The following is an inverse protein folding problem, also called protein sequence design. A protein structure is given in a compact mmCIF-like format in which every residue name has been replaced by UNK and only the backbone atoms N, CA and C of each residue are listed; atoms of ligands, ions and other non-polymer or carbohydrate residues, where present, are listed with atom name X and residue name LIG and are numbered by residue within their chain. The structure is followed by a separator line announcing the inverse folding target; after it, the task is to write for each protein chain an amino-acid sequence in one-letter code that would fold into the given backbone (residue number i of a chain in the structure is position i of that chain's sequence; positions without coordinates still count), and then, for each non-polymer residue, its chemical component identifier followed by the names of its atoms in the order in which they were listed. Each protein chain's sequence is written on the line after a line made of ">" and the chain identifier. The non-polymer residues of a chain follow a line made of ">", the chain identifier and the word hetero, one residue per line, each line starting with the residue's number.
data_IF_835057397883
#
_entry.id   IF_835057397883
#
_cell.length_a   1.000
_cell.length_b   1.000
_cell.length_c   1.000
_cell.angle_alpha   90.00
_cell.angle_beta   90.00
_cell.angle_gamma   90.00
#
_symmetry.space_group_name_H-M   'P 1'
#
loop_
_entity.id
_entity.type
_entity.pdbx_description
1 polymer ?
#
# COMPACT_ATOMS: atom_id res chain seq x y z
N UNK A 1 32.17 -2.60 -0.61
CA UNK A 1 31.96 -2.95 0.95
C UNK A 1 31.34 -1.85 1.54
N UNK A 2 30.45 -2.28 2.74
CA UNK A 2 29.78 -1.04 3.46
C UNK A 2 30.93 -1.11 4.24
N UNK A 3 30.65 0.22 5.21
CA UNK A 3 31.39 0.29 6.37
C UNK A 3 31.48 -0.49 7.49
N UNK A 4 30.01 -0.88 7.97
CA UNK A 4 30.15 -2.37 9.08
C UNK A 4 31.02 -3.53 8.50
N UNK A 5 30.96 -3.76 6.57
CA UNK A 5 32.13 -4.94 6.64
C UNK A 5 33.57 -4.66 6.77
N UNK A 6 34.14 -3.79 6.71
CA UNK A 6 35.38 -2.91 6.95
C UNK A 6 35.67 -2.85 8.27
N UNK A 7 34.88 -2.77 8.95
CA UNK A 7 34.88 -2.87 10.72
C UNK A 7 35.06 -3.54 11.15
N UNK A 8 33.69 -4.89 10.82
CA UNK A 8 34.00 -6.11 10.85
C UNK A 8 35.36 -6.84 10.28
N UNK A 9 35.62 -6.51 9.32
CA UNK A 9 37.51 -7.03 9.07
C UNK A 9 38.75 -6.73 9.85
N UNK A 10 38.31 -5.45 10.27
CA UNK A 10 39.07 -4.59 11.19
C UNK A 10 39.07 -5.12 12.65
N UNK A 11 38.36 -5.59 12.98
CA UNK A 11 37.83 -6.27 14.35
C UNK A 11 38.45 -7.46 14.29
N UNK A 12 38.35 -8.15 13.39
CA UNK A 12 38.84 -9.84 13.25
C UNK A 12 40.65 -9.57 12.66
N UNK A 13 40.98 -8.78 12.30
CA UNK A 13 42.27 -8.41 12.08
C UNK A 13 42.59 -7.94 13.55
N UNK A 14 42.81 -7.31 14.36
CA UNK A 14 42.86 -6.47 15.60
C UNK A 14 42.67 -7.78 16.62
N UNK A 15 41.57 -8.66 16.60
CA UNK A 15 41.57 -10.06 17.56
C UNK A 15 42.21 -10.84 17.45
N UNK A 16 43.14 -11.35 16.13
CA UNK A 16 44.13 -12.20 15.89
C UNK A 16 45.41 -11.60 15.72
N UNK A 17 45.83 -10.16 15.85
CA UNK A 17 46.65 -9.39 16.39
C UNK A 17 46.41 -9.30 18.13
N UNK A 18 46.06 -9.46 18.60
CA UNK A 18 46.05 -9.75 20.15
C UNK A 18 46.09 -11.30 20.72
N UNK A 19 45.16 -12.18 20.28
CA UNK A 19 45.95 -13.88 20.09
C UNK A 19 47.31 -13.75 20.04
N UNK A 20 47.91 -13.42 18.99
CA UNK A 20 49.54 -13.38 18.31
C UNK A 20 50.19 -12.82 19.85
N UNK A 21 49.56 -11.76 19.95
CA UNK A 21 50.31 -10.70 21.16
C UNK A 21 50.41 -11.31 22.77
N UNK A 22 49.32 -11.85 23.01
CA UNK A 22 49.30 -13.11 24.42
C UNK A 22 50.35 -14.20 24.22
N UNK A 23 50.46 -15.04 23.21
CA UNK A 23 50.93 -16.19 22.89
C UNK A 23 52.55 -15.84 22.65
N UNK A 24 52.67 -14.34 22.22
CA UNK A 24 54.27 -13.83 22.66
C UNK A 24 54.42 -13.29 24.01
N UNK A 25 54.11 -13.07 24.84
CA UNK A 25 54.19 -12.36 26.17
C UNK A 25 54.39 -10.83 26.17
N UNK A 26 53.86 -9.94 24.49
CA UNK A 26 53.90 -8.96 24.39
C UNK A 26 52.71 -8.19 25.43
N UNK A 27 53.16 -6.40 24.94
CA UNK A 27 52.59 -5.51 25.43
C UNK A 27 50.89 -5.52 24.74
N UNK A 28 49.91 -5.49 25.65
CA UNK A 28 48.62 -5.86 24.51
C UNK A 28 47.88 -4.91 24.55
N UNK A 29 48.15 -4.04 25.54
CA UNK A 29 46.89 -2.75 26.21
C UNK A 29 46.80 -1.52 24.79
N UNK A 30 47.47 -1.92 24.01
CA UNK A 30 46.98 -0.63 22.67
C UNK A 30 46.21 -1.35 22.03
N UNK A 31 46.19 -2.53 21.36
CA UNK A 31 45.20 -3.52 20.57
C UNK A 31 44.26 -3.94 21.35
N UNK A 32 43.84 -3.91 22.84
CA UNK A 32 42.88 -4.25 23.61
C UNK A 32 42.00 -2.69 23.32
N UNK A 33 42.17 -1.21 23.83
CA UNK A 33 42.32 -0.10 22.94
C UNK A 33 41.33 0.06 21.48
N UNK A 34 42.04 -0.56 20.38
CA UNK A 34 41.53 -0.42 18.90
C UNK A 34 40.41 -1.54 19.06
N UNK A 35 40.60 -2.62 19.64
CA UNK A 35 39.34 -3.54 19.81
C UNK A 35 37.77 -2.77 20.23
N UNK A 36 38.17 -1.94 21.35
CA UNK A 36 37.26 -1.19 22.15
C UNK A 36 36.64 -0.09 21.40
N UNK A 37 37.39 0.48 20.61
CA UNK A 37 37.07 1.55 19.78
C UNK A 37 36.43 1.46 18.21
N UNK A 38 36.97 -0.08 17.51
CA UNK A 38 35.78 -0.73 16.66
C UNK A 38 34.88 -1.21 16.94
N UNK A 39 34.46 -1.72 18.16
CA UNK A 39 33.70 -1.98 18.90
C UNK A 39 32.34 -0.95 19.17
N UNK A 40 33.19 0.09 19.44
CA UNK A 40 32.11 1.41 20.05
C UNK A 40 31.47 1.97 18.71
N UNK A 41 32.62 2.04 17.43
CA UNK A 41 31.88 2.25 16.14
C UNK A 41 30.87 1.48 15.63
N UNK A 42 31.09 0.08 15.65
CA UNK A 42 30.34 -0.87 14.99
C UNK A 42 28.67 -0.79 15.84
N UNK A 43 29.11 -0.08 17.25
CA UNK A 43 27.26 -0.21 18.56
C UNK A 43 26.73 1.27 18.06
N UNK A 44 28.08 2.32 17.76
CA UNK A 44 26.97 3.56 17.13
C UNK A 44 26.49 3.34 15.71
N UNK A 45 27.25 2.64 14.82
CA UNK A 45 26.19 2.38 13.49
C UNK A 45 24.93 1.75 13.41
N UNK A 46 25.35 0.99 14.62
CA UNK A 46 23.99 -0.35 14.71
C UNK A 46 23.03 0.59 15.41
N UNK A 47 23.10 1.56 16.33
CA UNK A 47 22.18 2.42 16.74
C UNK A 47 21.70 3.68 16.00
N UNK A 48 22.41 4.06 15.09
CA UNK A 48 21.77 4.80 14.20
C UNK A 48 21.16 4.09 12.98
N UNK A 49 21.55 3.60 12.77
CA UNK A 49 20.74 2.48 11.71
C UNK A 49 19.08 2.02 12.29
N UNK A 50 19.57 1.47 13.71
CA UNK A 50 18.20 1.59 14.41
C UNK A 50 17.08 2.90 14.58
N UNK A 51 17.82 3.82 14.60
CA UNK A 51 16.91 5.17 14.72
C UNK A 51 16.55 5.64 13.77
N UNK A 52 17.17 4.86 12.63
CA UNK A 52 16.44 5.43 11.46
C UNK A 52 15.71 5.37 10.48
N UNK A 53 15.79 3.38 11.02
CA UNK A 53 14.50 2.71 10.88
C UNK A 53 13.21 2.79 11.68
N UNK A 54 13.37 2.87 12.80
CA UNK A 54 11.98 3.33 13.47
C UNK A 54 11.73 5.00 12.69
N UNK A 55 12.99 6.15 12.60
CA UNK A 55 12.11 7.23 12.43
C UNK A 55 11.26 6.91 10.73
N UNK A 56 11.66 6.17 9.83
CA UNK A 56 11.14 6.13 8.55
C UNK A 56 10.28 5.27 8.87
N UNK A 57 9.96 4.34 9.93
CA UNK A 57 8.77 3.58 9.61
C UNK A 57 7.46 4.74 10.55
N UNK A 58 8.22 5.08 11.33
CA UNK A 58 6.93 6.56 12.06
C UNK A 58 6.34 7.63 10.83
N UNK A 59 7.51 7.44 9.74
CA UNK A 59 6.84 8.33 8.72
C UNK A 59 6.10 8.03 7.57
N UNK A 60 6.58 6.76 7.86
CA UNK A 60 5.56 5.62 6.70
C UNK A 60 3.93 5.49 7.60
N UNK A 61 3.96 5.00 9.06
CA UNK A 61 2.79 4.97 9.49
C UNK A 61 1.76 6.70 9.57
N UNK A 62 2.55 7.72 9.80
CA UNK A 62 1.49 8.59 9.41
C UNK A 62 1.05 9.07 8.00
N UNK A 63 2.26 9.19 6.90
CA UNK A 63 1.52 8.80 5.73
C UNK A 63 0.51 7.94 5.61
N UNK A 64 0.32 6.79 5.84
CA UNK A 64 -1.08 5.80 5.72
C UNK A 64 -2.07 6.42 6.53
N UNK A 65 -1.50 6.87 7.61
CA UNK A 65 -2.95 7.62 8.60
C UNK A 65 -3.66 8.23 7.94
N UNK A 66 -2.92 9.91 7.51
CA UNK A 66 -3.36 10.68 6.71
C UNK A 66 -3.89 10.55 5.94
N UNK A 67 -3.49 9.32 4.67
CA UNK A 67 -4.00 8.73 3.42
C UNK A 67 -5.20 8.10 4.07
N UNK A 68 -5.94 7.58 4.98
CA UNK A 68 -6.88 6.45 5.44
C UNK A 68 -7.87 7.85 5.84
N UNK A 69 -7.13 8.98 6.42
CA UNK A 69 -8.01 9.99 7.05
C UNK A 69 -8.92 10.68 5.64
N UNK A 70 -7.89 10.85 4.85
CA UNK A 70 -8.48 11.54 3.59
C UNK A 70 -9.31 11.10 2.77
N UNK A 71 -9.17 9.83 2.15
CA UNK A 71 -9.85 8.91 1.99
C UNK A 71 -11.04 8.61 2.32
N UNK A 72 -11.21 8.56 4.40
CA UNK A 72 -12.51 8.40 4.43
C UNK A 72 -13.70 9.82 4.81
N UNK A 73 -12.51 10.86 5.23
CA UNK A 73 -13.43 12.10 4.50
C UNK A 73 -14.07 12.52 3.07
N UNK A 74 -13.65 12.10 2.46
CA UNK A 74 -13.78 12.26 0.98
C UNK A 74 -15.10 11.31 0.67
N UNK A 75 -15.36 10.06 1.22
CA UNK A 75 -16.37 8.86 1.29
C UNK A 75 -16.98 9.43 2.16
N UNK A 76 -17.46 9.96 2.97
CA UNK A 76 -18.43 11.00 4.44
C UNK A 76 -18.88 12.04 3.51
N UNK A 77 -17.89 13.14 2.97
CA UNK A 77 -18.51 14.33 1.73
C UNK A 77 -19.47 13.33 0.92
N UNK A 78 -18.79 12.50 0.34
CA UNK A 78 -19.79 12.04 -1.01
C UNK A 78 -21.18 11.34 -0.27
N UNK A 79 -21.19 10.94 0.45
CA UNK A 79 -22.56 10.08 1.47
C UNK A 79 -23.01 11.74 2.04
N UNK A 80 -22.55 12.54 2.67
CA UNK A 80 -23.23 13.88 2.87
C UNK A 80 -24.31 14.68 1.72
N UNK A 81 -23.29 14.79 0.46
CA UNK A 81 -24.09 15.00 -0.52
C UNK A 81 -25.21 14.46 -1.41
N UNK A 82 -25.01 13.58 -1.30
CA UNK A 82 -25.98 12.49 -1.86
C UNK A 82 -27.13 12.10 -0.52
N UNK A 83 -26.78 12.54 0.72
CA UNK A 83 -27.87 12.28 1.61
C UNK A 83 -28.70 13.86 1.54
N UNK A 84 -28.28 14.85 1.07
CA UNK A 84 -28.96 16.06 0.70
C UNK A 84 -30.55 15.33 0.47
N UNK A 85 -31.58 16.27 1.11
CA UNK A 85 -32.89 16.33 0.67
C UNK A 85 -33.40 17.19 0.74
N UNK A 86 -33.41 18.56 -0.28
CA UNK A 86 -33.63 19.68 -0.46
C UNK A 86 -35.09 19.81 0.06
N UNK A 87 -35.86 18.95 -0.72
CA UNK A 87 -37.58 18.74 -0.40
C UNK A 87 -37.75 18.70 1.12
N UNK A 88 -37.14 17.99 1.63
CA UNK A 88 -37.50 17.70 3.30
C UNK A 88 -37.34 18.89 4.03
N UNK A 89 -36.27 19.84 3.75
CA UNK A 89 -36.08 21.26 4.29
C UNK A 89 -36.84 22.29 4.04
N UNK A 90 -37.86 21.74 2.42
CA UNK A 90 -39.18 22.81 1.95
C UNK A 90 -40.39 22.42 2.91
N UNK A 91 -40.32 21.22 3.64
CA UNK A 91 -41.22 20.49 4.04
C UNK A 91 -41.10 21.15 5.63
N UNK A 92 -40.31 21.54 5.85
CA UNK A 92 -39.85 22.43 7.55
C UNK A 92 -39.34 21.16 8.16
N UNK A 93 -38.62 20.28 7.70
CA UNK A 93 -38.23 18.96 8.66
C UNK A 93 -36.59 19.82 8.65
N UNK A 94 -36.21 19.39 10.03
CA UNK A 94 -34.93 19.37 9.97
C UNK A 94 -34.09 18.35 9.66
N UNK A 95 -33.20 18.17 8.43
CA UNK A 95 -33.07 16.80 7.82
C UNK A 95 -31.38 17.09 8.76
N UNK A 96 -31.04 15.96 9.64
CA UNK A 96 -29.55 15.64 10.34
C UNK A 96 -29.15 15.12 9.44
N UNK A 97 -27.61 15.76 9.83
CA UNK A 97 -26.32 15.22 9.37
C UNK A 97 -26.43 13.65 9.02
N UNK A 98 -25.54 13.38 7.60
CA UNK A 98 -25.27 12.06 8.03
C UNK A 98 -24.31 11.34 9.00
N UNK A 99 -24.69 10.43 9.86
CA UNK A 99 -23.70 10.22 10.41
C UNK A 99 -22.26 9.53 9.47
N UNK A 100 -21.21 9.91 10.66
CA UNK A 100 -19.92 9.07 10.01
C UNK A 100 -20.24 7.63 10.53
N UNK A 101 -19.49 7.03 9.72
CA UNK A 101 -19.60 5.66 9.72
C UNK A 101 -18.06 5.04 10.20
N UNK A 102 -18.01 4.03 10.87
CA UNK A 102 -16.76 3.35 11.69
C UNK A 102 -16.26 2.13 10.05
N UNK A 103 -17.34 1.79 10.36
CA UNK A 103 -16.73 0.85 9.09
C UNK A 103 -16.24 1.58 7.84
N UNK A 104 -16.45 2.79 7.41
CA UNK A 104 -15.79 3.65 5.99
C UNK A 104 -14.29 3.80 6.37
N UNK A 105 -14.34 4.07 8.02
CA UNK A 105 -13.35 4.65 8.49
C UNK A 105 -11.93 3.31 8.53
N UNK A 106 -12.57 2.24 8.91
CA UNK A 106 -12.03 0.96 8.91
C UNK A 106 -11.81 0.53 7.34
N UNK A 107 -12.33 0.56 6.39
CA UNK A 107 -12.03 0.07 5.08
C UNK A 107 -11.22 1.24 4.31
N UNK A 108 -11.07 2.35 4.28
CA UNK A 108 -10.49 3.23 4.20
C UNK A 108 -8.72 3.06 4.93
N UNK A 109 -9.12 2.82 5.84
CA UNK A 109 -7.42 2.50 6.50
C UNK A 109 -6.87 1.19 6.12
N UNK A 110 -7.62 0.01 5.45
CA UNK A 110 -7.32 -0.86 4.61
C UNK A 110 -6.71 -0.58 3.26
N UNK A 111 -7.73 0.10 2.68
CA UNK A 111 -7.03 0.62 1.38
C UNK A 111 -5.53 1.34 1.19
N UNK A 112 -6.14 2.47 2.21
CA UNK A 112 -4.21 3.39 2.73
C UNK A 112 -2.79 2.43 2.93
N UNK A 113 -3.56 1.01 3.75
CA UNK A 113 -2.38 0.34 4.10
C UNK A 113 -2.09 -0.72 3.05
N UNK A 114 -3.05 -0.90 2.13
CA UNK A 114 -2.69 -1.81 0.75
C UNK A 114 -1.92 -1.28 0.03
N UNK A 115 -2.33 0.19 -0.86
CA UNK A 115 -1.49 1.23 -1.56
C UNK A 115 -0.39 1.13 -1.07
N UNK A 116 -0.55 1.23 0.12
CA UNK A 116 1.51 1.63 0.16
C UNK A 116 2.49 0.34 0.63
N UNK A 117 1.34 -0.72 0.68
CA UNK A 117 1.78 -2.25 0.83
C UNK A 117 2.64 -2.51 -1.00
N UNK A 118 1.76 -1.77 -1.66
CA UNK A 118 1.59 -1.97 -2.88
C UNK A 118 2.87 -1.33 -3.64
N UNK A 119 2.92 -0.20 -3.53
CA UNK A 119 4.17 0.75 -4.08
C UNK A 119 5.30 0.23 -3.27
N UNK A 120 5.32 -0.43 -2.39
CA UNK A 120 6.50 -0.66 -1.71
C UNK A 120 7.19 -2.03 -2.60
N UNK A 121 6.24 -3.04 -2.56
CA UNK A 121 5.87 -4.11 -3.38
C UNK A 121 6.66 -3.76 -4.84
N UNK A 122 5.96 -3.20 -5.58
CA UNK A 122 6.22 -2.38 -6.95
C UNK A 122 8.10 -1.79 -7.01
N UNK A 123 7.98 -1.14 -6.01
CA UNK A 123 9.45 -0.36 -5.60
C UNK A 123 10.35 -1.18 -5.65
N UNK A 124 10.46 -2.69 -5.10
CA UNK A 124 11.39 -3.58 -4.73
C UNK A 124 11.48 -4.60 -6.05
N UNK A 125 10.00 -4.71 -6.50
CA UNK A 125 10.02 -5.82 -7.38
C UNK A 125 10.75 -4.75 -8.67
N UNK A 126 10.62 -3.58 -8.76
CA UNK A 126 11.63 -2.56 -10.30
C UNK A 126 12.61 -2.82 -9.98
N UNK A 127 13.60 -2.57 -8.23
CA UNK A 127 14.75 -3.01 -7.83
C UNK A 127 15.20 -4.11 -8.76
N UNK A 128 14.68 -5.44 -8.17
CA UNK A 128 15.41 -6.54 -8.21
C UNK A 128 15.22 -6.79 -9.87
N UNK A 129 14.44 -6.35 -10.97
CA UNK A 129 14.10 -6.63 -12.15
C UNK A 129 15.54 -5.56 -12.84
N UNK A 130 15.53 -4.41 -12.31
CA UNK A 130 17.03 -3.20 -12.59
C UNK A 130 18.00 -4.33 -12.69
N UNK A 131 18.21 -4.85 -11.15
CA UNK A 131 19.69 -6.03 -10.85
C UNK A 131 20.03 -6.75 -12.15
N UNK A 132 18.40 -7.41 -12.30
CA UNK A 132 18.73 -8.59 -13.41
C UNK A 132 18.94 -8.52 -14.36
N UNK A 133 18.45 -6.96 -15.35
CA UNK A 133 18.42 -6.10 -16.65
C UNK A 133 19.88 -6.15 -16.34
N UNK A 134 20.70 -5.34 -15.49
CA UNK A 134 22.42 -5.10 -15.53
C UNK A 134 23.23 -6.55 -16.16
N UNK A 135 22.50 -7.50 -15.10
CA UNK A 135 23.68 -8.64 -15.08
C UNK A 135 23.41 -9.40 -16.68
N UNK A 136 21.71 -9.19 -17.31
CA UNK A 136 21.49 -9.52 -18.27
C UNK A 136 22.41 -8.41 -19.22
N UNK A 137 22.25 -7.60 -19.47
CA UNK A 137 23.24 -7.42 -20.34
C UNK A 137 24.88 -6.77 -20.53
N UNK A 138 25.19 -7.18 -19.31
CA UNK A 138 26.77 -7.59 -18.88
C UNK A 138 26.91 -8.64 -19.61
N UNK A 139 25.99 -9.68 -19.22
CA UNK A 139 26.40 -11.02 -19.99
C UNK A 139 25.79 -11.02 -21.71
N UNK A 140 25.22 -10.06 -22.23
CA UNK A 140 25.44 -10.20 -23.71
C UNK A 140 26.56 -9.38 -23.83
N UNK A 141 27.35 -8.62 -23.55
CA UNK A 141 28.71 -8.47 -23.69
C UNK A 141 29.83 -8.97 -23.74
N UNK A 142 29.76 -9.37 -22.91
CA UNK A 142 30.80 -11.20 -22.88
C UNK A 142 30.79 -12.12 -23.76
N UNK A 143 28.73 -12.28 -24.09
CA UNK A 143 29.04 -13.33 -25.02
C UNK A 143 29.11 -12.65 -26.62
N UNK A 144 28.86 -11.54 -26.54
CA UNK A 144 29.56 -10.40 -27.96
C UNK A 144 30.95 -10.65 -28.34
N UNK A 145 31.60 -10.65 -27.09
CA UNK A 145 33.09 -10.70 -26.91
C UNK A 145 33.61 -11.86 -27.47
N UNK A 146 32.82 -13.12 -27.62
CA UNK A 146 32.99 -14.32 -27.50
C UNK A 146 33.11 -14.74 -29.27
N UNK A 147 31.76 -14.13 -29.71
CA UNK A 147 31.35 -14.43 -30.73
C UNK A 147 32.67 -13.40 -31.56
N UNK A 148 33.46 -11.99 -31.53
CA UNK A 148 33.92 -11.34 -32.05
C UNK A 148 35.03 -12.35 -32.46
N UNK A 149 35.46 -12.57 -31.12
CA UNK A 149 36.78 -13.75 -31.29
C UNK A 149 36.46 -14.65 -32.73
N UNK A 150 35.25 -15.61 -32.29
CA UNK A 150 35.13 -16.57 -32.90
C UNK A 150 35.36 -16.49 -34.71
N UNK A 151 34.30 -14.91 -35.20
CA UNK A 151 33.98 -14.53 -36.21
C UNK A 151 35.76 -14.06 -36.88
N UNK A 152 36.76 -13.56 -35.98
CA UNK A 152 37.79 -12.86 -36.68
C UNK A 152 38.51 -14.25 -36.80
N UNK A 153 38.51 -15.53 -36.08
CA UNK A 153 39.38 -16.86 -36.30
C UNK A 153 38.89 -17.57 -37.29
N UNK A 154 37.30 -17.14 -37.66
CA UNK A 154 37.41 -17.86 -38.87
C UNK A 154 37.59 -17.31 -40.47
N UNK A 155 37.93 -15.86 -40.21
CA UNK A 155 37.70 -14.90 -40.97
C UNK A 155 39.73 -15.00 -41.25
N UNK A 156 40.19 -16.25 -40.24
CA UNK A 156 41.96 -16.19 -40.37
C UNK A 156 42.43 -15.67 -39.81
N UNK A 157 42.50 -14.26 -38.75
CA UNK A 157 43.26 -13.43 -38.18
C UNK A 157 43.22 -14.05 -36.48
N UNK A 158 44.17 -15.36 -36.57
CA UNK A 158 44.17 -16.15 -34.85
C UNK A 158 44.87 -15.66 -34.50
N UNK A 159 45.22 -14.96 -33.33
CA UNK A 159 46.17 -14.73 -32.38
C UNK A 159 46.79 -15.97 -31.32
N UNK A 160 47.82 -15.80 -30.79
CA UNK A 160 48.03 -16.76 -29.52
C UNK A 160 47.56 -16.61 -28.39
N UNK A 161 46.98 -15.53 -28.26
CA UNK A 161 45.93 -15.51 -26.61
C UNK A 161 44.82 -15.55 -26.59
N UNK A 162 43.60 -16.32 -28.18
CA UNK A 162 42.68 -16.01 -28.26
C UNK A 162 42.21 -17.01 -26.99
N UNK A 163 42.64 -18.36 -26.91
CA UNK A 163 42.58 -19.73 -26.24
C UNK A 163 42.20 -19.17 -24.36
N UNK A 164 43.21 -18.45 -24.24
CA UNK A 164 43.27 -17.90 -22.64
C UNK A 164 42.06 -17.12 -22.91
N UNK A 165 41.59 -16.02 -23.59
CA UNK A 165 40.77 -15.05 -23.94
C UNK A 165 39.29 -15.73 -23.76
N UNK A 166 39.25 -17.07 -24.15
CA UNK A 166 37.95 -17.74 -24.72
C UNK A 166 37.41 -18.04 -23.40
N UNK A 167 38.70 -18.90 -22.86
CA UNK A 167 38.57 -19.81 -21.36
C UNK A 167 37.40 -18.55 -20.48
N UNK A 168 38.39 -17.69 -20.16
CA UNK A 168 38.72 -16.69 -19.17
C UNK A 168 36.72 -16.18 -19.51
N UNK A 169 36.75 -15.71 -20.45
CA UNK A 169 35.33 -15.32 -20.98
C UNK A 169 33.66 -16.02 -21.07
N UNK A 170 34.56 -17.59 -20.93
CA UNK A 170 33.80 -18.87 -20.62
C UNK A 170 33.00 -19.12 -19.07
N UNK A 171 34.05 -18.75 -18.69
CA UNK A 171 33.97 -18.64 -16.75
C UNK A 171 33.15 -17.53 -16.66
N UNK A 172 33.12 -16.05 -17.24
CA UNK A 172 32.74 -15.08 -16.62
C UNK A 172 31.19 -15.21 -16.70
N UNK A 173 30.76 -15.71 -18.29
CA UNK A 173 29.68 -16.36 -18.96
C UNK A 173 28.92 -17.09 -18.10
N UNK A 174 29.45 -18.03 -17.31
CA UNK A 174 29.11 -19.16 -16.79
C UNK A 174 28.80 -18.69 -15.88
N UNK A 175 29.34 -17.62 -14.99
CA UNK A 175 28.95 -16.97 -13.41
C UNK A 175 27.63 -15.89 -13.74
N UNK A 176 27.77 -15.35 -14.75
CA UNK A 176 26.74 -14.40 -15.41
C UNK A 176 25.59 -14.80 -15.18
N UNK A 177 25.48 -15.99 -15.98
CA UNK A 177 24.33 -17.15 -16.70
C UNK A 177 23.55 -17.19 -14.96
N UNK A 178 24.56 -18.15 -14.10
CA UNK A 178 24.06 -18.19 -12.80
C UNK A 178 23.58 -16.98 -11.73
N UNK A 179 23.99 -15.78 -11.85
CA UNK A 179 24.10 -14.98 -11.26
C UNK A 179 22.62 -14.27 -11.79
N UNK A 180 22.52 -14.46 -13.17
CA UNK A 180 21.06 -13.88 -13.75
C UNK A 180 19.64 -14.86 -13.26
N UNK A 181 19.87 -15.69 -13.79
CA UNK A 181 19.17 -16.94 -13.37
C UNK A 181 18.66 -16.66 -12.05
N UNK A 182 19.77 -16.33 -10.70
CA UNK A 182 19.34 -15.62 -9.14
C UNK A 182 18.73 -14.80 -8.89
N UNK A 183 18.87 -13.76 -9.76
CA UNK A 183 18.52 -12.72 -9.76
C UNK A 183 17.32 -12.05 -10.19
N UNK A 184 16.84 -13.12 -11.64
CA UNK A 184 15.26 -13.23 -12.15
C UNK A 184 14.61 -14.46 -10.86
N UNK A 185 15.08 -15.43 -10.47
CA UNK A 185 14.06 -15.84 -9.54
C UNK A 185 13.93 -15.12 -8.03
N UNK A 186 14.92 -14.28 -8.07
CA UNK A 186 14.27 -12.87 -7.06
C UNK A 186 13.34 -12.04 -7.35
N UNK A 187 13.33 -11.79 -8.44
CA UNK A 187 12.37 -10.58 -9.22
C UNK A 187 11.07 -11.19 -9.42
N UNK A 188 11.38 -12.72 -9.54
CA UNK A 188 9.78 -13.12 -9.69
C UNK A 188 9.10 -13.85 -8.53
N UNK A 189 10.21 -13.72 -7.69
CA UNK A 189 9.17 -14.25 -6.15
C UNK A 189 9.06 -12.98 -5.34
N UNK A 190 9.59 -11.67 -5.87
CA UNK A 190 8.95 -10.26 -5.31
C UNK A 190 7.73 -9.99 -6.40
N UNK A 191 7.13 -10.30 -6.72
CA UNK A 191 5.90 -10.12 -7.75
C UNK A 191 5.08 -9.26 -7.29
N UNK A 192 4.10 -8.20 -7.73
CA UNK A 192 3.26 -7.40 -6.23
C UNK A 192 1.99 -7.82 -7.18
N UNK A 193 1.69 -9.19 -7.49
CA UNK A 193 0.35 -10.01 -8.00
C UNK A 193 -0.20 -10.09 -6.59
N UNK A 194 0.32 -10.16 -5.05
CA UNK A 194 -0.18 -10.61 -4.06
C UNK A 194 -1.01 -9.19 -3.19
N UNK A 195 -0.26 -8.13 -3.75
CA UNK A 195 -0.71 -6.60 -2.67
C UNK A 195 -1.73 -6.08 -3.92
N UNK A 196 -1.57 -6.62 -5.44
CA UNK A 196 -2.64 -6.21 -6.09
C UNK A 196 -3.77 -6.36 -5.58
N UNK A 197 -4.42 -7.63 -5.79
CA UNK A 197 -5.43 -8.39 -4.89
C UNK A 197 -5.96 -8.00 -3.70
N UNK A 198 -4.71 -7.84 -2.74
CA UNK A 198 -5.05 -7.26 -1.07
C UNK A 198 -5.77 -5.78 -1.83
N UNK A 199 -5.35 -4.90 -2.08
CA UNK A 199 -5.75 -3.84 -2.98
C UNK A 199 -6.73 -3.61 -3.37
N UNK A 200 -7.25 -4.31 -4.11
CA UNK A 200 -8.82 -4.79 -5.20
C UNK A 200 -9.72 -5.27 -3.81
N UNK A 201 -9.39 -6.29 -3.16
CA UNK A 201 -10.28 -6.76 -1.57
C UNK A 201 -10.48 -5.51 -0.98
N UNK A 202 -9.60 -5.02 -0.76
CA UNK A 202 -10.00 -3.79 0.21
C UNK A 202 -10.78 -2.54 -0.96
N UNK A 203 -10.27 -2.69 -1.77
CA UNK A 203 -11.31 -1.58 -2.21
C UNK A 203 -12.62 -2.05 -2.44
N UNK A 204 -13.29 -3.13 -2.37
CA UNK A 204 -14.66 -3.75 -2.51
C UNK A 204 -15.19 -3.90 -1.05
N UNK A 205 -14.44 -3.93 -0.09
CA UNK A 205 -14.77 -3.57 1.32
C UNK A 205 -15.42 -2.05 1.37
N UNK A 206 -14.27 -0.92 0.90
CA UNK A 206 -14.91 0.24 0.95
C UNK A 206 -16.04 0.40 0.47
N UNK A 207 -16.47 0.26 -0.86
CA UNK A 207 -17.41 0.33 -1.88
C UNK A 207 -18.91 -0.18 -1.23
N UNK A 208 -18.20 -1.47 -0.87
CA UNK A 208 -19.75 -1.70 0.23
C UNK A 208 -19.83 -1.46 1.59
N UNK A 209 -19.48 -0.66 1.85
CA UNK A 209 -19.39 -0.14 3.22
C UNK A 209 -19.79 1.35 2.73
N UNK A 210 -19.11 1.96 1.93
CA UNK A 210 -20.17 2.88 1.41
C UNK A 210 -21.80 2.80 1.06
N UNK A 211 -21.63 1.48 0.20
CA UNK A 211 -23.32 1.04 0.27
C UNK A 211 -24.12 1.24 1.72
N UNK A 212 -23.80 0.15 2.21
CA UNK A 212 -24.07 0.18 3.22
C UNK A 212 -24.94 1.35 4.22
N UNK A 213 -23.60 2.38 4.44
CA UNK A 213 -24.12 3.48 4.70
C UNK A 213 -24.89 4.78 4.24
N UNK A 214 -24.83 4.42 3.08
CA UNK A 214 -25.65 5.28 2.13
C UNK A 214 -27.26 4.67 2.19
N UNK A 215 -27.27 3.49 2.35
CA UNK A 215 -28.66 2.60 2.57
C UNK A 215 -29.13 3.33 3.61
N UNK A 216 -28.68 2.95 4.50
CA UNK A 216 -29.32 3.61 6.23
C UNK A 216 -29.57 4.84 6.05
N UNK A 217 -28.50 5.81 5.66
CA UNK A 217 -28.98 7.26 5.49
C UNK A 217 -30.11 7.23 4.55
N UNK A 218 -30.25 6.70 3.30
CA UNK A 218 -31.59 6.98 2.67
C UNK A 218 -32.98 6.36 3.14
N UNK A 219 -33.13 5.66 4.24
CA UNK A 219 -33.68 4.93 4.73
C UNK A 219 -34.10 6.35 6.14
N UNK A 220 -33.10 6.80 6.34
CA UNK A 220 -33.43 7.68 7.26
C UNK A 220 -34.51 8.90 7.05
N UNK A 221 -33.61 9.09 5.83
CA UNK A 221 -34.17 10.39 4.58
C UNK A 221 -36.02 9.95 4.60
N UNK A 222 -36.72 8.78 4.34
CA UNK A 222 -37.55 8.03 3.92
C UNK A 222 -38.54 8.21 5.59
N UNK A 223 -37.93 7.91 6.11
CA UNK A 223 -38.86 8.02 7.71
C UNK A 223 -38.68 9.55 7.82
N UNK A 224 -37.90 10.33 7.81
CA UNK A 224 -38.19 11.85 7.83
C UNK A 224 -39.45 12.43 7.23
N UNK A 225 -39.47 11.98 5.93
CA UNK A 225 -40.48 11.93 4.87
C UNK A 225 -41.93 11.72 5.14
N UNK A 226 -42.15 10.27 5.92
CA UNK A 226 -43.42 9.78 6.15
C UNK A 226 -44.01 10.34 7.47
N UNK A 227 -43.10 10.84 8.45
CA UNK A 227 -43.19 11.63 9.19
C UNK A 227 -43.75 12.78 8.84
N UNK A 228 -43.31 13.64 7.78
CA UNK A 228 -43.65 15.05 7.52
C UNK A 228 -45.20 14.71 6.90
N UNK A 229 -45.14 13.54 6.38
CA UNK A 229 -46.55 13.04 5.47
C UNK A 229 -47.48 13.07 6.65
N UNK A 230 -47.26 12.01 7.74
CA UNK A 230 -48.24 11.94 8.25
C UNK A 230 -48.70 13.12 9.72
N UNK A 231 -47.98 14.10 9.51
CA UNK A 231 -48.36 15.00 10.28
C UNK A 231 -49.21 16.05 9.14
N UNK A 232 -49.03 16.19 8.14
CA UNK A 232 -49.61 16.98 7.31
C UNK A 232 -51.38 16.92 6.96
N UNK A 233 -51.03 15.34 6.93
CA UNK A 233 -52.15 14.17 6.51
C UNK A 233 -53.11 13.96 8.19
N UNK A 234 -52.46 14.43 9.37
CA UNK A 234 -53.02 14.75 10.81
C UNK A 234 -53.73 15.87 10.65
N UNK A 235 -53.16 17.12 10.31
CA UNK A 235 -53.64 18.23 10.77
C UNK A 235 -54.84 18.51 9.06
N UNK A 236 -54.63 18.11 8.32
CA UNK A 236 -55.86 17.68 6.95
C UNK A 236 -56.96 17.29 8.01
N UNK A 237 -56.88 16.23 9.06
CA UNK A 237 -58.13 15.69 9.43
C UNK A 237 -58.49 16.02 10.27
N UNK A 238 -57.73 17.05 11.27
CA UNK A 238 -58.11 18.48 12.36
C UNK A 238 -58.88 19.18 11.72
N UNK A 239 -59.02 19.43 10.34
CA UNK A 239 -59.38 20.68 9.29
C UNK A 239 -60.99 20.08 9.08
N UNK A 240 -60.85 18.91 8.61
CA UNK A 240 -62.13 18.06 8.10
C UNK A 240 -63.08 18.26 8.98
N UNK A 241 -62.83 17.61 10.40
CA UNK A 241 -63.41 18.03 11.57
C UNK A 241 -63.83 19.02 12.29
N UNK A 242 -63.33 20.13 11.75
CA UNK A 242 -63.58 21.67 12.39
C UNK A 242 -64.80 21.83 11.20
N UNK A 243 -64.35 21.70 9.54
CA UNK A 243 -65.55 21.75 8.36
C UNK A 243 -66.65 20.54 8.90
N UNK A 244 -66.64 20.14 9.26
CA UNK A 244 -68.09 18.68 8.99
C UNK A 244 -67.88 17.99 8.21
N UNK A 245 -66.99 18.01 7.46
CA UNK A 245 -67.02 16.92 6.09
C UNK A 245 -66.71 15.48 6.41
N UNK A 246 -65.76 15.34 8.07
CA UNK A 246 -65.98 14.14 8.58
C UNK A 246 -66.98 13.54 8.19
N UNK A 247 -68.31 13.76 8.37
CA UNK A 247 -69.75 13.33 8.66
C UNK A 247 -70.06 12.35 7.31
N UNK A 248 -70.06 12.98 5.82
CA UNK A 248 -69.83 12.30 4.49
C UNK A 248 -68.97 11.51 4.03
N UNK A 249 -67.74 11.95 4.34
CA UNK A 249 -66.24 11.46 4.10
C UNK A 249 -65.32 10.80 4.98
N UNK A 250 -66.06 9.87 6.21
CA UNK A 250 -65.27 9.42 8.06
C UNK A 250 -63.69 9.06 7.97
N UNK A 251 -63.67 8.74 5.98
CA UNK A 251 -62.01 7.64 6.16
C UNK A 251 -61.49 9.29 5.60
N UNK A 252 -61.97 10.22 5.24
CA UNK A 252 -60.57 11.45 4.80
C UNK A 252 -60.76 11.27 3.28
N UNK A 253 -60.36 13.23 2.87
CA UNK A 253 -60.01 13.10 1.35
C UNK A 253 -59.11 13.10 0.88
N UNK A 254 -58.18 12.84 1.44
CA UNK A 254 -56.71 12.68 0.87
C UNK A 254 -57.03 10.84 0.30
N UNK A 255 -56.80 11.06 -1.22
CA UNK A 255 -56.33 10.13 -1.67
C UNK A 255 -55.04 9.52 -2.59
N UNK A 256 -53.80 8.40 -2.15
CA UNK A 256 -52.31 8.41 -2.67
C UNK A 256 -52.67 8.15 -4.25
N UNK A 257 -51.67 8.73 -4.74
CA UNK A 257 -51.25 8.99 -6.01
C UNK A 257 -50.80 7.95 -7.04
N UNK A 258 -50.94 7.71 -8.44
CA UNK A 258 -51.09 6.09 -8.81
C UNK A 258 -49.66 5.70 -8.88
N UNK A 259 -48.35 6.87 -8.58
CA UNK A 259 -47.03 6.72 -8.14
C UNK A 259 -46.99 6.37 -6.67
N UNK A 260 -47.64 6.68 -5.82
CA UNK A 260 -47.31 5.90 -5.00
C UNK A 260 -47.71 4.43 -4.12
N UNK A 261 -49.08 4.30 -5.24
CA UNK A 261 -49.81 3.47 -5.06
C UNK A 261 -48.83 2.30 -5.92
N UNK A 262 -48.02 2.39 -7.06
CA UNK A 262 -47.31 1.58 -7.39
C UNK A 262 -45.99 0.98 -7.08
N UNK A 263 -45.43 2.24 -6.49
CA UNK A 263 -44.45 1.94 -5.50
C UNK A 263 -44.69 0.70 -4.04
N UNK A 264 -45.72 0.68 -3.60
CA UNK A 264 -46.04 0.34 -1.94
C UNK A 264 -46.38 -1.03 -3.04
N UNK A 265 -47.16 -1.34 -4.06
CA UNK A 265 -47.88 -3.00 -4.84
C UNK A 265 -46.47 -3.24 -5.18
N UNK A 266 -45.42 -3.00 -5.48
CA UNK A 266 -44.02 -3.54 -6.17
C UNK A 266 -43.62 -4.51 -5.27
N UNK A 267 -43.87 -4.53 -3.85
CA UNK A 267 -43.22 -4.64 -2.51
C UNK A 267 -44.42 -6.00 -1.95
#
# INVERSE_FOLDING_TARGET
>A
MSTTTKLNTQLEAATAELESALGAGQPTRSIRTEITRIEGELTALRNAEATAQQEAAKQKATEIQSASQALADAQHAQLDAAAACPELEQLGEQVPAAPRSPKIEAAAAEVAAARAALDDAERIHRNLLTAAGKIQTRLTEEQAKVAAIKQRRSNGDKRDDDAGAMTLLGDDIADLQRLQAGAQAKANAADPHAQIRTLEQAQQRLDRAHAEAGMSIVNDRLQLAEAAFLRAYTAQRVAERAAGLHLSNPSGTYRASTEIKSIISRH
#
